data_IF_988116089932
#
_entry.id   IF_988116089932
#
_cell.length_a   1.000
_cell.length_b   1.000
_cell.length_c   1.000
_cell.angle_alpha   90.00
_cell.angle_beta   90.00
_cell.angle_gamma   90.00
#
_symmetry.space_group_name_H-M   'P 1'
#
loop_
_entity.id
_entity.type
_entity.pdbx_description
1 polymer ?
#
# COMPACT_ATOMS: atom_id res chain seq x y z
N UNK A 1 -10.02 -24.02 -2.31
CA UNK A 1 -10.56 -22.88 -2.20
C UNK A 1 -9.85 -21.52 -1.70
N UNK A 2 -9.12 -20.70 -2.75
CA UNK A 2 -8.08 -19.58 -1.76
C UNK A 2 -9.28 -18.41 -1.60
N UNK A 3 -9.61 -17.95 -0.52
CA UNK A 3 -10.08 -16.52 -0.24
C UNK A 3 -9.27 -15.41 -0.07
N UNK A 4 -9.38 -14.16 -0.81
CA UNK A 4 -8.77 -12.83 -0.31
C UNK A 4 -9.74 -11.97 0.28
N UNK A 5 -9.25 -10.82 0.46
CA UNK A 5 -10.00 -9.27 1.05
C UNK A 5 -9.44 -8.31 0.56
N UNK A 6 -10.05 -7.49 0.14
CA UNK A 6 -9.30 -6.02 -0.33
C UNK A 6 -10.03 -4.95 0.15
N UNK A 7 -9.90 -4.14 0.84
CA UNK A 7 -10.06 -3.21 1.48
C UNK A 7 -9.65 -2.04 0.64
N UNK A 8 -10.59 -0.66 0.69
CA UNK A 8 -10.72 0.57 0.84
C UNK A 8 -11.29 1.23 1.80
N UNK A 9 -10.87 1.56 2.68
CA UNK A 9 -11.48 1.84 4.23
C UNK A 9 -12.78 3.15 3.80
N UNK A 10 -13.88 3.02 4.17
CA UNK A 10 -14.64 4.03 4.04
C UNK A 10 -15.33 4.94 5.27
N UNK A 11 -14.75 5.77 5.43
CA UNK A 11 -15.23 6.58 6.82
C UNK A 11 -16.00 7.76 6.51
N UNK A 12 -17.10 7.57 7.59
CA UNK A 12 -18.25 8.74 7.26
C UNK A 12 -17.19 9.65 7.93
N UNK A 13 -18.30 11.16 7.34
CA UNK A 13 -17.80 12.25 8.33
C UNK A 13 -17.75 12.45 9.61
N UNK A 14 -17.44 12.34 10.80
CA UNK A 14 -17.86 12.93 12.05
C UNK A 14 -16.84 11.66 12.97
N UNK A 15 -16.57 10.23 12.32
CA UNK A 15 -15.85 9.09 13.08
C UNK A 15 -14.58 9.47 13.92
N UNK A 16 -14.38 8.93 14.26
CA UNK A 16 -13.44 8.42 15.56
C UNK A 16 -11.71 8.01 14.26
N UNK A 17 -11.44 8.48 13.95
CA UNK A 17 -10.30 8.07 12.48
C UNK A 17 -9.21 6.72 13.25
N UNK A 18 -8.73 7.63 14.64
CA UNK A 18 -7.95 6.34 15.12
C UNK A 18 -8.72 5.22 15.54
N UNK A 19 -9.75 4.91 15.92
CA UNK A 19 -10.68 4.05 16.52
C UNK A 19 -11.06 3.13 14.70
N UNK A 20 -11.21 3.49 14.09
CA UNK A 20 -11.24 3.13 12.67
C UNK A 20 -10.06 3.25 11.79
N UNK A 21 -8.99 2.90 12.09
CA UNK A 21 -7.55 2.33 11.62
C UNK A 21 -7.13 1.48 12.54
N UNK A 22 -7.70 1.18 13.98
CA UNK A 22 -7.80 -0.06 14.61
C UNK A 22 -8.37 -1.30 13.89
N UNK A 23 -9.75 -0.86 13.57
CA UNK A 23 -10.66 -1.61 13.36
C UNK A 23 -10.12 -2.29 11.70
N UNK A 24 -9.35 -1.03 11.13
CA UNK A 24 -8.77 -2.12 9.93
C UNK A 24 -7.72 -3.34 10.63
N UNK A 25 -7.10 -2.92 10.89
CA UNK A 25 -6.23 -3.65 11.35
C UNK A 25 -6.82 -4.78 12.02
N UNK A 26 -7.72 -5.19 12.80
CA UNK A 26 -8.35 -5.91 13.54
C UNK A 26 -9.46 -7.04 12.52
N UNK A 27 -9.50 -6.60 11.75
CA UNK A 27 -10.18 -7.10 10.18
C UNK A 27 -9.20 -7.84 9.45
N UNK A 28 -7.89 -7.31 9.32
CA UNK A 28 -6.92 -7.94 8.98
C UNK A 28 -6.36 -9.58 9.80
N UNK A 29 -6.45 -9.27 11.14
CA UNK A 29 -6.17 -10.38 11.83
C UNK A 29 -7.17 -10.87 11.94
N UNK A 30 -8.41 -10.98 11.86
CA UNK A 30 -9.51 -11.96 12.01
C UNK A 30 -9.35 -12.45 10.60
N UNK A 31 -8.86 -11.81 9.79
CA UNK A 31 -8.77 -12.92 8.43
C UNK A 31 -7.76 -13.70 8.18
N UNK A 32 -6.74 -13.54 9.28
CA UNK A 32 -5.59 -14.27 9.15
C UNK A 32 -6.43 -15.40 10.14
N UNK A 33 -6.99 -15.47 11.32
CA UNK A 33 -7.53 -16.00 12.58
C UNK A 33 -8.38 -17.14 11.25
N UNK A 34 -9.17 -16.83 10.55
CA UNK A 34 -9.96 -17.11 9.83
C UNK A 34 -9.80 -17.76 8.35
N UNK A 35 -8.55 -17.75 8.05
CA UNK A 35 -7.98 -18.50 7.22
C UNK A 35 -7.83 -18.20 5.94
N UNK A 36 -8.21 -16.57 5.58
CA UNK A 36 -8.28 -15.69 4.13
C UNK A 36 -6.28 -15.77 4.16
N UNK A 37 -6.18 -16.53 2.61
CA UNK A 37 -4.63 -16.46 2.10
C UNK A 37 -3.87 -14.80 2.08
N UNK A 38 -4.64 -14.01 1.45
CA UNK A 38 -4.30 -12.51 1.39
C UNK A 38 -5.23 -11.27 1.94
N UNK A 39 -4.50 -10.14 2.51
CA UNK A 39 -5.54 -8.97 2.26
C UNK A 39 -4.79 -7.93 1.38
N UNK A 40 -5.43 -6.86 1.20
CA UNK A 40 -4.96 -5.54 0.31
C UNK A 40 -5.46 -4.74 0.45
N UNK A 41 -4.53 -3.63 1.02
CA UNK A 41 -5.05 -2.27 1.59
C UNK A 41 -5.09 -0.82 0.50
N UNK A 42 -5.73 -0.27 0.36
CA UNK A 42 -5.73 0.63 -0.70
C UNK A 42 -4.92 1.97 -0.52
N UNK A 43 -4.47 2.68 -1.12
CA UNK A 43 -3.43 3.99 -0.78
C UNK A 43 -4.10 5.35 -1.05
N UNK A 44 -3.97 6.43 -0.27
CA UNK A 44 -4.79 7.70 -0.66
C UNK A 44 -4.32 8.69 0.26
N UNK A 45 -4.34 10.10 -0.62
CA UNK A 45 -3.42 10.91 0.84
C UNK A 45 -5.05 12.14 0.70
N UNK A 46 -5.14 12.27 -0.01
CA UNK A 46 -6.45 13.75 0.01
C UNK A 46 -8.22 13.23 0.06
N UNK A 47 -7.86 11.96 -0.01
CA UNK A 47 -9.79 11.47 0.11
C UNK A 47 -9.76 11.59 1.78
N UNK A 48 -10.75 12.14 1.98
CA UNK A 48 -11.51 12.19 3.39
C UNK A 48 -11.44 10.99 3.69
N UNK A 49 -12.58 10.27 3.00
CA UNK A 49 -12.75 8.96 3.58
C UNK A 49 -12.25 7.42 3.25
N UNK A 50 -11.08 8.02 3.02
CA UNK A 50 -9.83 6.82 2.78
C UNK A 50 -8.85 7.16 2.57
N UNK A 51 -8.64 7.81 4.11
CA UNK A 51 -7.74 8.01 4.85
C UNK A 51 -6.01 7.41 4.96
N UNK A 52 -5.78 5.98 4.27
CA UNK A 52 -4.35 5.45 4.38
C UNK A 52 -3.38 5.92 3.63
N UNK A 53 -2.97 7.00 4.43
CA UNK A 53 -1.53 7.25 3.06
C UNK A 53 -0.11 6.57 2.63
N UNK A 54 -0.31 5.28 3.49
CA UNK A 54 0.99 4.73 4.01
C UNK A 54 0.68 3.02 3.96
N UNK A 55 0.63 2.09 3.23
CA UNK A 55 0.20 0.92 2.73
C UNK A 55 1.03 0.38 3.74
N UNK A 56 2.23 0.28 3.52
CA UNK A 56 3.68 -0.15 4.36
C UNK A 56 3.73 -0.27 5.42
N UNK A 57 3.05 0.88 6.13
CA UNK A 57 3.37 0.96 7.59
C UNK A 57 1.28 0.23 7.87
N UNK A 58 1.04 -0.22 7.33
CA UNK A 58 -0.53 -0.54 7.57
C UNK A 58 -0.09 -2.18 7.51
N UNK A 59 0.46 -2.01 6.36
CA UNK A 59 1.13 -4.29 6.16
C UNK A 59 1.74 -4.37 7.60
N UNK A 60 2.96 -3.27 8.17
CA UNK A 60 3.83 -4.01 9.14
C UNK A 60 3.14 -4.06 10.35
N UNK A 61 2.30 -3.49 10.62
CA UNK A 61 0.99 -3.09 11.82
C UNK A 61 0.33 -4.77 11.88
N UNK A 62 0.10 -5.28 10.63
CA UNK A 62 -0.99 -6.08 10.31
C UNK A 62 0.46 -7.76 10.99
N UNK A 63 1.32 -7.50 9.99
CA UNK A 63 1.82 -8.71 10.05
C UNK A 63 2.88 -9.02 11.34
N UNK A 64 2.80 -7.69 12.39
CA UNK A 64 3.38 -8.46 14.13
C UNK A 64 2.17 -8.90 14.72
N UNK A 65 1.16 -9.07 14.25
CA UNK A 65 -0.21 -9.26 14.91
C UNK A 65 -0.70 -10.90 13.96
N UNK A 66 -0.18 -10.77 12.95
CA UNK A 66 -0.40 -12.67 12.21
C UNK A 66 0.24 -13.69 11.57
N UNK A 67 0.35 -14.94 11.83
CA UNK A 67 1.12 -15.82 11.09
C UNK A 67 1.14 -16.01 9.85
N UNK A 68 -0.19 -15.98 9.00
CA UNK A 68 -0.24 -16.57 7.98
C UNK A 68 -0.53 -15.84 6.53
N UNK A 69 -1.43 -14.98 7.04
CA UNK A 69 -2.17 -14.12 5.95
C UNK A 69 -1.14 -13.27 5.13
N UNK A 70 -1.01 -12.90 3.79
CA UNK A 70 -0.31 -12.59 2.97
C UNK A 70 -1.09 -11.35 2.68
N UNK A 71 -0.39 -9.71 3.27
CA UNK A 71 -0.57 -8.50 3.43
C UNK A 71 -0.43 -7.62 1.62
N UNK A 72 -1.10 -7.29 0.91
CA UNK A 72 -1.11 -6.64 -0.48
C UNK A 72 -1.20 -5.28 -0.06
N UNK A 73 -0.18 -4.43 -0.61
CA UNK A 73 -0.57 -2.90 -1.02
C UNK A 73 -1.32 -3.05 -2.19
N UNK A 74 -2.75 -2.03 -2.19
CA UNK A 74 -3.28 -1.99 -3.34
C UNK A 74 -3.95 -0.72 -3.41
N UNK A 75 -3.04 -0.21 -4.19
CA UNK A 75 -1.81 0.10 -4.52
C UNK A 75 -0.16 0.50 -3.96
N UNK A 76 0.53 0.59 -3.71
CA UNK A 76 1.77 2.07 -3.47
C UNK A 76 1.90 2.61 -4.63
N UNK A 77 0.92 4.44 -4.75
CA UNK A 77 1.41 5.12 -5.64
C UNK A 77 2.37 5.72 -6.17
N UNK A 78 3.21 4.83 -7.04
CA UNK A 78 5.04 4.82 -7.29
C UNK A 78 4.97 6.66 -7.46
N UNK A 79 4.33 7.55 -8.05
CA UNK A 79 4.72 8.60 -8.62
C UNK A 79 4.75 9.65 -7.56
N UNK A 80 4.31 9.38 -6.62
CA UNK A 80 4.25 9.93 -5.25
C UNK A 80 5.18 9.67 -4.16
N UNK A 81 6.18 8.85 -4.58
CA UNK A 81 7.09 8.43 -3.63
C UNK A 81 8.74 8.74 -4.42
N UNK A 82 9.48 8.81 -3.56
CA UNK A 82 10.63 8.43 -4.24
C UNK A 82 11.04 6.59 -4.39
N UNK A 83 11.58 6.51 -5.59
CA UNK A 83 11.77 4.62 -5.70
C UNK A 83 12.55 4.05 -4.97
N UNK A 84 13.82 4.99 -4.85
CA UNK A 84 14.55 4.38 -3.73
C UNK A 84 14.64 3.98 -2.20
N UNK A 85 13.69 4.73 -1.54
CA UNK A 85 12.91 4.61 -0.71
C UNK A 85 11.93 3.49 -0.34
N UNK A 86 10.81 3.68 -1.71
CA UNK A 86 10.53 2.16 -1.91
C UNK A 86 10.88 0.85 -1.95
N UNK A 87 11.91 1.18 -2.58
CA UNK A 87 12.52 -0.12 -2.41
C UNK A 87 13.24 -0.82 -1.78
N UNK A 88 13.89 0.12 -1.16
CA UNK A 88 14.57 -0.08 0.43
C UNK A 88 13.46 -0.74 2.01
N UNK A 89 12.22 0.15 2.17
CA UNK A 89 11.24 -0.17 2.72
C UNK A 89 10.85 -1.12 2.75
N UNK A 90 9.80 -1.77 1.04
CA UNK A 90 9.34 -2.96 0.91
C UNK A 90 10.54 -4.03 0.92
N UNK A 91 11.56 -3.83 0.36
CA UNK A 91 12.32 -5.39 1.48
C UNK A 91 12.56 -5.91 2.77
N UNK A 92 12.42 -4.53 3.07
CA UNK A 92 12.93 -4.40 4.37
C UNK A 92 11.32 -4.93 5.07
N UNK A 93 10.43 -4.75 4.53
CA UNK A 93 8.98 -5.08 5.09
C UNK A 93 9.43 -6.71 4.46
N UNK A 94 9.77 -7.37 3.57
CA UNK A 94 9.47 -8.62 3.18
C UNK A 94 10.16 -9.13 4.07
N UNK A 95 11.17 -9.17 4.14
CA UNK A 95 11.98 -9.78 5.41
C UNK A 95 11.57 -9.89 6.82
N UNK A 96 10.78 -8.74 7.04
CA UNK A 96 10.39 -8.12 8.55
C UNK A 96 8.75 -9.87 8.82
N UNK A 97 8.09 -9.74 7.34
CA UNK A 97 7.11 -10.55 6.98
C UNK A 97 7.26 -11.54 6.83
N UNK A 98 8.51 -12.31 6.65
CA UNK A 98 9.26 -13.43 6.38
C UNK A 98 8.34 -14.29 4.80
N UNK A 99 8.45 -13.20 3.91
CA UNK A 99 8.27 -13.12 2.77
C UNK A 99 6.38 -13.38 2.25
N UNK A 100 5.88 -12.60 3.26
CA UNK A 100 4.52 -12.20 3.08
C UNK A 100 3.80 -10.95 2.63
N UNK A 101 5.04 -10.46 2.27
CA UNK A 101 4.61 -8.70 1.51
C UNK A 101 3.99 -9.61 0.14
N UNK A 102 2.60 -9.17 -0.63
CA UNK A 102 2.25 -8.53 -1.77
C UNK A 102 2.80 -7.36 -2.72
N UNK A 103 3.47 -7.07 -2.58
CA UNK A 103 4.25 -5.64 -3.65
C UNK A 103 2.54 -5.41 -4.66
N UNK A 104 2.00 -4.65 -4.35
CA UNK A 104 1.14 -4.03 -5.36
C UNK A 104 1.28 -2.19 -5.71
N UNK A 105 1.43 -1.75 -7.02
CA UNK A 105 1.83 -1.08 -7.49
C UNK A 105 0.68 -0.09 -8.40
N UNK A 106 0.88 1.21 -8.63
CA UNK A 106 0.44 1.89 -9.09
C UNK A 106 0.71 3.08 -9.66
N UNK A 107 -0.01 3.93 -10.83
CA UNK A 107 0.28 5.68 -11.36
C UNK A 107 -0.57 6.30 -10.53
N UNK A 108 -1.98 5.80 -9.89
CA UNK A 108 -2.80 6.68 -9.16
C UNK A 108 -3.75 7.23 -10.00
N UNK A 109 -5.21 7.12 -9.40
CA UNK A 109 -6.23 7.97 -10.35
C UNK A 109 -7.11 8.47 -9.85
N UNK A 110 -6.84 9.40 -8.69
CA UNK A 110 -7.29 10.96 -8.01
C UNK A 110 -6.68 12.18 -8.30
N UNK A 111 -7.36 12.63 -9.22
CA UNK A 111 -6.76 14.11 -9.46
C UNK A 111 -6.47 15.23 -7.72
N UNK A 112 -6.90 15.14 -6.80
CA UNK A 112 -6.51 15.71 -5.80
C UNK A 112 -5.06 15.10 -5.52
N UNK A 113 -4.50 13.48 -5.29
CA UNK A 113 -3.91 13.47 -5.18
C UNK A 113 -2.62 14.09 -5.82
N UNK A 114 -3.04 13.94 -7.19
CA UNK A 114 -1.83 14.54 -8.40
C UNK A 114 -1.77 15.91 -8.18
N UNK A 115 -2.72 16.65 -7.44
CA UNK A 115 -2.46 18.32 -7.43
C UNK A 115 -1.81 18.26 -6.08
N UNK A 116 -1.64 17.64 -4.93
CA UNK A 116 -1.07 17.71 -3.59
C UNK A 116 0.01 17.30 -4.34
N UNK A 117 0.77 16.82 -4.80
CA UNK A 117 1.88 16.04 -5.19
C UNK A 117 2.55 16.63 -6.42
N UNK A 118 2.11 18.05 -6.97
CA UNK A 118 2.32 18.56 -8.11
C UNK A 118 2.53 17.67 -9.60
N UNK A 119 1.53 17.10 -9.61
CA UNK A 119 1.41 16.19 -10.79
C UNK A 119 1.08 16.56 -11.84
N UNK A 120 1.40 16.58 -12.98
CA UNK A 120 0.36 17.23 -14.38
C UNK A 120 0.02 15.69 -14.48
N UNK A 121 -1.14 15.14 -14.22
CA UNK A 121 -1.66 13.73 -14.51
C UNK A 121 -2.84 14.11 -16.22
N UNK A 122 -2.62 15.46 -16.65
CA UNK A 122 -3.14 15.78 -17.95
C UNK A 122 -2.31 15.42 -19.22
N UNK A 123 -0.72 15.52 -18.42
CA UNK A 123 0.03 15.38 -19.84
C UNK A 123 0.30 13.84 -19.11
N UNK A 124 0.30 13.34 -18.83
CA UNK A 124 0.55 11.98 -18.31
C UNK A 124 1.59 11.55 -17.24
N UNK A 125 2.43 12.88 -16.88
CA UNK A 125 3.78 12.74 -16.17
C UNK A 125 3.07 11.37 -15.10
N UNK A 126 2.36 11.34 -14.33
CA UNK A 126 2.10 10.30 -13.39
C UNK A 126 2.66 8.43 -14.27
N UNK A 127 2.13 8.53 -15.42
CA UNK A 127 3.18 7.30 -15.75
C UNK A 127 4.36 7.23 -16.22
N UNK A 128 4.87 8.24 -16.81
CA UNK A 128 6.54 8.39 -16.69
C UNK A 128 7.47 7.85 -15.05
N UNK A 129 6.71 9.25 -14.39
CA UNK A 129 7.37 8.80 -13.12
C UNK A 129 6.80 7.26 -12.42
N UNK A 130 5.91 6.54 -12.93
CA UNK A 130 5.72 5.19 -12.62
C UNK A 130 6.66 4.32 -13.21
N UNK A 131 6.74 4.68 -14.76
CA UNK A 131 7.52 3.73 -15.35
C UNK A 131 9.52 3.95 -15.19
N UNK A 132 9.49 4.63 -14.55
CA UNK A 132 10.65 5.45 -13.82
C UNK A 132 10.92 5.00 -12.30
N UNK A 133 10.09 5.09 -11.47
CA UNK A 133 10.21 4.62 -10.49
C UNK A 133 10.35 3.14 -11.01
N UNK A 134 9.80 2.01 -11.35
CA UNK A 134 9.92 0.54 -11.70
C UNK A 134 10.96 0.27 -12.18
N UNK A 135 11.33 1.19 -13.15
CA UNK A 135 13.20 0.60 -13.54
C UNK A 135 14.24 1.06 -11.90
N UNK A 136 13.73 2.32 -12.02
CA UNK A 136 15.02 2.05 -10.07
C UNK A 136 15.06 1.32 -9.35
N UNK A 137 13.16 0.30 -9.07
CA UNK A 137 13.30 -0.27 -7.93
C UNK A 137 13.87 -1.67 -8.46
N UNK A 138 13.96 -2.15 -9.92
CA UNK A 138 13.99 -2.87 -9.76
C UNK A 138 15.21 -3.51 -9.94
N UNK A 139 16.46 -2.40 -10.31
CA UNK A 139 17.89 -2.36 -11.10
C UNK A 139 17.88 -2.17 -9.54
N UNK A 140 17.50 -1.58 -8.39
CA UNK A 140 17.94 -1.67 -7.01
C UNK A 140 17.74 -3.22 -6.56
N UNK A 141 16.93 -4.08 -7.00
CA UNK A 141 16.57 -5.42 -6.43
C UNK A 141 17.68 -5.97 -7.04
N UNK A 142 18.16 -6.45 -8.48
CA UNK A 142 18.87 -7.15 -9.12
C UNK A 142 20.27 -7.01 -9.52
N UNK A 143 20.46 -5.71 -9.87
CA UNK A 143 21.35 -5.19 -10.33
C UNK A 143 22.94 -5.61 -8.91
N UNK A 144 24.04 -6.15 -9.32
CA UNK A 144 24.93 -6.45 -8.86
C UNK A 144 26.19 -5.26 -9.15
N UNK A 145 26.49 -4.70 -7.90
CA UNK A 145 27.88 -3.56 -8.04
C UNK A 145 28.79 -3.59 -9.14
#
# INVERSE_FOLDING_TARGET
MKYGMFAMPLRPPGGDVTKEYHQDIETFVMGDKLGYTEGWMGEHYTIPWEPIPATDIFAATVFAQTEQIRVGTGVVLLPMHDPRLVALRIAYLDHLSKGRLNFGIGAGGAPTDFQFFDINYQEGEHRERMREAIDVITRLWTEED
#
